data_IF_009605160031
#
_entry.id   IF_009605160031
#
_cell.length_a   1.000
_cell.length_b   1.000
_cell.length_c   1.000
_cell.angle_alpha   90.00
_cell.angle_beta   90.00
_cell.angle_gamma   90.00
#
_symmetry.space_group_name_H-M   'P 1'
#
loop_
_entity.id
_entity.type
_entity.pdbx_description
1 polymer ?
#
# COMPACT_ATOMS: atom_id res chain seq x y z
N UNK A 1 2.16 -2.36 9.23
CA UNK A 1 0.76 -1.22 9.14
C UNK A 1 -0.25 -1.57 9.93
N UNK A 2 -0.39 0.03 10.43
CA UNK A 2 -1.11 -0.13 11.97
C UNK A 2 -2.74 0.35 10.86
N UNK A 3 -2.45 1.04 10.14
CA UNK A 3 -4.43 1.42 9.63
C UNK A 3 -3.54 2.01 8.01
N UNK A 4 -5.19 2.01 7.54
CA UNK A 4 -5.25 2.38 6.04
C UNK A 4 -6.54 3.08 5.49
N UNK A 5 -5.99 3.75 5.02
CA UNK A 5 -7.11 5.07 5.11
C UNK A 5 -7.37 5.91 3.31
N UNK A 6 -8.35 5.06 2.34
CA UNK A 6 -9.22 4.80 2.68
C UNK A 6 -9.02 3.37 2.81
N UNK A 7 -10.06 2.15 3.11
CA UNK A 7 -10.00 1.17 3.53
C UNK A 7 -10.72 0.38 2.04
N UNK A 8 -10.56 1.02 1.24
CA UNK A 8 -11.72 0.84 -0.11
C UNK A 8 -10.83 1.70 -1.24
N UNK A 9 -11.21 0.88 -2.78
CA UNK A 9 -10.66 1.44 -3.81
C UNK A 9 -11.41 1.30 -5.07
N UNK A 10 -11.21 2.06 -5.83
CA UNK A 10 -12.08 2.19 -7.25
C UNK A 10 -11.49 0.83 -7.94
N UNK A 11 -12.14 -0.20 -8.85
CA UNK A 11 -11.58 -1.46 -9.69
C UNK A 11 -10.60 -0.82 -10.58
N UNK A 12 -11.12 0.33 -11.13
CA UNK A 12 -10.34 0.82 -12.05
C UNK A 12 -8.75 1.58 -11.71
N UNK A 13 -8.88 1.25 -10.50
CA UNK A 13 -7.34 1.75 -9.67
C UNK A 13 -7.31 3.29 -9.68
N UNK A 14 -6.59 3.93 -9.57
CA UNK A 14 -6.25 5.53 -9.00
C UNK A 14 -6.64 6.09 -7.35
N UNK A 15 -7.00 4.97 -6.67
CA UNK A 15 -7.07 5.47 -5.61
C UNK A 15 -6.14 5.83 -4.75
N UNK A 16 -6.34 6.87 -3.66
CA UNK A 16 -4.97 7.61 -3.06
C UNK A 16 -5.36 7.00 -1.90
N UNK A 17 -3.92 5.57 -1.05
CA UNK A 17 -4.34 5.19 -0.43
C UNK A 17 -2.95 5.41 0.80
N UNK A 18 -3.49 5.84 1.81
CA UNK A 18 -2.77 6.07 3.10
C UNK A 18 -2.45 4.96 3.93
N UNK A 19 -0.80 4.73 4.09
CA UNK A 19 -1.00 3.68 5.29
C UNK A 19 0.27 3.62 6.29
N UNK A 20 -0.41 3.84 7.21
CA UNK A 20 0.25 4.22 8.47
C UNK A 20 0.99 3.00 9.14
N UNK A 21 2.25 3.04 9.91
CA UNK A 21 3.11 1.53 10.52
C UNK A 21 4.37 2.46 11.01
N UNK A 22 5.30 1.99 10.71
CA UNK A 22 6.15 2.11 11.56
C UNK A 22 7.58 1.43 10.60
N UNK A 23 8.89 2.24 10.86
CA UNK A 23 9.95 2.39 10.15
C UNK A 23 10.05 2.05 8.67
N UNK A 24 8.86 3.07 8.52
CA UNK A 24 9.26 3.11 6.62
C UNK A 24 10.58 4.14 6.13
N UNK A 25 11.34 3.28 5.15
CA UNK A 25 12.81 4.81 4.97
C UNK A 25 12.54 4.83 3.69
N UNK A 26 12.79 6.20 3.42
CA UNK A 26 12.89 6.77 2.26
C UNK A 26 13.71 6.36 1.33
N UNK A 27 13.82 5.12 0.52
CA UNK A 27 14.46 4.77 -0.56
C UNK A 27 13.73 3.99 -1.59
N UNK A 28 14.18 4.31 -2.73
CA UNK A 28 13.47 4.12 -3.72
C UNK A 28 13.06 2.20 -4.01
N UNK A 29 13.32 1.91 -3.55
CA UNK A 29 13.25 0.35 -3.09
C UNK A 29 11.45 0.18 -2.35
N UNK A 30 11.16 1.38 -1.64
CA UNK A 30 9.97 1.49 -1.16
C UNK A 30 8.65 1.35 -1.97
N UNK A 31 8.05 -0.10 -1.64
CA UNK A 31 6.89 -0.71 -2.63
C UNK A 31 5.57 -0.84 -1.58
N UNK A 32 4.36 -0.83 -2.06
CA UNK A 32 3.15 -1.14 -2.23
C UNK A 32 3.06 -2.45 -2.67
N UNK A 33 2.04 -3.30 -2.21
CA UNK A 33 1.73 -4.37 -3.24
C UNK A 33 0.09 -4.95 -2.72
N UNK A 34 -0.21 -4.66 -3.69
CA UNK A 34 -1.88 -5.13 -3.59
C UNK A 34 -1.85 -6.28 -3.99
N UNK A 35 -2.29 -7.15 -3.51
CA UNK A 35 -1.85 -9.26 -4.42
C UNK A 35 -0.94 -8.80 -5.04
N UNK A 36 -1.13 -9.53 -6.06
CA UNK A 36 0.04 -9.33 -7.03
C UNK A 36 1.10 -8.63 -7.81
N UNK A 37 0.21 -7.54 -7.47
CA UNK A 37 0.91 -5.88 -8.01
C UNK A 37 1.72 -5.17 -7.27
N UNK A 38 2.83 -5.22 -7.88
CA UNK A 38 3.58 -4.13 -6.62
C UNK A 38 3.79 -2.86 -7.60
N UNK A 39 3.55 -1.79 -6.95
CA UNK A 39 3.38 -0.21 -7.01
C UNK A 39 4.84 0.39 -6.40
N UNK A 40 5.86 1.45 -6.73
CA UNK A 40 5.80 2.26 -6.09
C UNK A 40 5.55 3.03 -5.13
N UNK A 41 6.00 3.20 -4.25
CA UNK A 41 4.91 3.91 -2.79
C UNK A 41 6.00 5.12 -2.70
N UNK A 42 5.29 6.11 -1.66
CA UNK A 42 6.34 7.69 -1.59
C UNK A 42 5.64 7.47 -0.58
N UNK A 43 7.27 7.71 0.10
CA UNK A 43 7.75 7.90 1.32
C UNK A 43 7.28 9.49 1.70
N UNK A 44 6.28 9.43 3.05
CA UNK A 44 6.12 10.86 3.83
C UNK A 44 6.30 11.08 4.99
N UNK A 45 6.50 10.18 6.04
CA UNK A 45 6.78 9.50 7.03
C UNK A 45 7.67 8.36 7.28
N UNK A 46 8.87 8.21 8.64
CA UNK A 46 8.55 7.28 9.20
C UNK A 46 7.53 6.29 9.54
N UNK A 47 6.46 6.87 9.75
CA UNK A 47 5.10 6.09 10.10
C UNK A 47 4.07 6.36 8.61
N UNK A 48 4.28 6.63 7.98
CA UNK A 48 3.25 7.34 6.99
C UNK A 48 3.69 6.66 5.17
N UNK A 49 3.29 6.50 4.86
CA UNK A 49 2.77 6.29 2.88
C UNK A 49 2.25 6.23 2.33
N UNK A 50 2.40 7.01 1.39
CA UNK A 50 1.33 6.62 -0.03
C UNK A 50 1.65 6.13 -0.99
N UNK A 51 0.40 5.77 -1.25
CA UNK A 51 0.08 4.35 -2.81
C UNK A 51 -1.06 4.90 -3.38
N UNK A 52 -1.22 5.04 -5.11
CA UNK A 52 -1.95 5.02 -6.06
C UNK A 52 -2.26 3.48 -6.43
N UNK A 53 -3.94 3.39 -5.88
CA UNK A 53 -3.66 1.42 -5.76
C UNK A 53 -3.79 1.18 -7.61
N UNK A 54 -3.77 0.27 -8.22
CA UNK A 54 -3.52 -0.42 -8.97
C UNK A 54 -5.15 -0.06 -9.78
N UNK A 55 -5.12 -0.89 -10.77
CA UNK A 55 -6.55 -1.90 -11.70
C UNK A 55 -6.69 -3.35 -10.34
N UNK A 56 -8.00 -3.73 -9.96
CA UNK A 56 -8.20 -4.86 -9.31
C UNK A 56 -9.84 -5.47 -9.37
N UNK A 57 -9.73 -6.33 -9.76
CA UNK A 57 -10.91 -7.22 -9.47
C UNK A 57 -11.46 -6.51 -8.09
N UNK A 58 -12.73 -6.47 -8.24
CA UNK A 58 -13.72 -7.09 -7.29
C UNK A 58 -13.59 -7.95 -6.26
N UNK A 59 -13.60 -7.40 -5.01
CA UNK A 59 -13.35 -8.16 -4.00
C UNK A 59 -12.37 -7.24 -2.70
N UNK A 60 -11.98 -8.55 -1.69
CA UNK A 60 -10.94 -8.07 -0.96
C UNK A 60 -9.36 -8.59 -1.08
N UNK A 61 -8.76 -7.56 -1.23
CA UNK A 61 -7.33 -7.37 -1.57
C UNK A 61 -6.40 -7.19 -0.57
N UNK A 62 -5.34 -7.94 -0.36
CA UNK A 62 -4.02 -8.24 0.38
C UNK A 62 -2.97 -6.51 -0.08
N UNK A 63 -2.60 -5.54 1.16
CA UNK A 63 -2.34 -4.94 0.75
C UNK A 63 -1.17 -4.94 1.81
N UNK A 64 0.27 -4.97 1.40
CA UNK A 64 1.67 -5.04 2.07
C UNK A 64 2.14 -3.44 1.39
N UNK A 65 2.65 -3.45 2.68
CA UNK A 65 4.21 -2.68 2.28
C UNK A 65 5.53 -2.99 2.11
N UNK A 66 6.61 -2.51 1.91
CA UNK A 66 7.87 -3.49 1.38
C UNK A 66 9.33 -2.39 1.35
N UNK A 67 10.35 -2.88 2.32
CA UNK A 67 11.38 -1.62 1.82
C UNK A 67 12.25 -2.90 1.29
N UNK A 68 12.91 -2.65 0.02
CA UNK A 68 14.07 -4.03 -0.35
C UNK A 68 13.15 -5.27 -0.43
N UNK A 69 12.22 -5.77 -0.38
CA UNK A 69 11.64 -6.82 -0.21
C UNK A 69 11.69 -7.36 1.25
N UNK A 70 11.76 -6.66 1.95
CA UNK A 70 10.72 -6.73 3.44
C UNK A 70 9.51 -6.53 3.80
N UNK A 71 8.38 -7.74 3.53
CA UNK A 71 7.13 -7.27 3.45
C UNK A 71 7.01 -6.92 4.77
N UNK A 72 5.89 -5.95 5.15
CA UNK A 72 5.50 -5.67 6.88
C UNK A 72 4.03 -6.63 6.67
N UNK A 73 3.43 -6.21 7.91
CA UNK A 73 2.24 -6.68 8.33
C UNK A 73 1.28 -6.12 7.32
N UNK A 74 0.30 -7.45 6.48
CA UNK A 74 -0.51 -7.00 5.88
C UNK A 74 -1.89 -6.43 6.11
N UNK A 75 -2.54 -5.84 5.33
CA UNK A 75 -4.16 -5.60 5.63
C UNK A 75 -4.65 -5.53 4.23
N UNK A 76 -6.32 -5.75 4.78
CA UNK A 76 -7.20 -5.83 3.39
C UNK A 76 -8.07 -4.84 3.23
N UNK A 77 -7.97 -4.13 1.95
CA UNK A 77 -8.60 -3.07 1.00
C UNK A 77 -9.70 -3.81 -0.10
N UNK A 78 -10.95 -3.32 0.24
CA UNK A 78 -12.07 -3.76 -0.46
C UNK A 78 -11.85 -3.04 -1.97
N UNK A 79 -12.08 -3.62 -3.19
CA UNK A 79 -12.33 -3.10 -4.58
C UNK A 79 -13.42 -3.59 -4.99
#
# INVERSE_FOLDING_TARGET
ITSIIPSYGLEFGGTSVFLTGSNFINSTDLSCRFGSITITAVFLAPDTVFCISPAQAPGAVELSASNNGHIYNTARLLF
#
